data_IF_037352387926
#
_entry.id   IF_037352387926
#
_cell.length_a   1.000
_cell.length_b   1.000
_cell.length_c   1.000
_cell.angle_alpha   90.00
_cell.angle_beta   90.00
_cell.angle_gamma   90.00
#
_symmetry.space_group_name_H-M   'P 1'
#
loop_
_entity.id
_entity.type
_entity.pdbx_description
1 polymer ?
#
# COMPACT_ATOMS: atom_id res chain seq x y z
N UNK A 1 -12.80 6.83 -15.61
CA UNK A 1 -11.64 5.94 -16.52
C UNK A 1 -10.61 6.06 -16.81
N UNK A 2 -9.70 7.62 -16.10
CA UNK A 2 -8.11 8.21 -16.37
C UNK A 2 -8.06 7.51 -15.52
N UNK A 3 -8.09 7.57 -14.16
CA UNK A 3 -7.81 6.83 -13.05
C UNK A 3 -7.28 5.53 -13.15
N UNK A 4 -8.11 4.60 -13.66
CA UNK A 4 -7.66 3.11 -13.96
C UNK A 4 -6.63 2.44 -14.99
N UNK A 5 -6.56 4.10 -16.53
CA UNK A 5 -5.55 3.85 -17.14
C UNK A 5 -3.95 4.13 -16.83
N UNK A 6 -4.21 5.32 -16.09
CA UNK A 6 -2.85 6.12 -14.83
C UNK A 6 -2.71 4.25 -14.11
N UNK A 7 -3.32 3.91 -13.46
CA UNK A 7 -2.90 2.50 -12.80
C UNK A 7 -2.66 1.85 -13.72
N UNK A 8 -3.09 1.39 -14.77
CA UNK A 8 -2.26 0.37 -15.72
C UNK A 8 -1.14 0.85 -16.40
N UNK A 9 -0.74 1.84 -16.53
CA UNK A 9 0.57 2.64 -17.09
C UNK A 9 2.00 2.39 -16.11
N UNK A 10 1.41 2.03 -14.66
CA UNK A 10 2.16 2.72 -13.42
C UNK A 10 2.97 1.11 -13.73
N UNK A 11 4.54 1.31 -13.63
CA UNK A 11 5.48 0.20 -13.68
C UNK A 11 5.44 -0.32 -12.46
N UNK A 12 5.25 0.32 -11.18
CA UNK A 12 5.60 0.82 -9.88
C UNK A 12 4.26 0.69 -8.79
N UNK A 13 4.17 -0.01 -8.23
CA UNK A 13 3.04 -0.21 -6.89
C UNK A 13 3.53 -0.02 -5.22
N UNK A 14 3.00 0.85 -4.65
CA UNK A 14 3.38 1.00 -3.22
C UNK A 14 2.45 0.98 -2.49
N UNK A 15 1.59 -0.05 -1.87
CA UNK A 15 0.35 -0.68 -1.55
C UNK A 15 0.82 -0.90 0.08
N UNK A 16 0.30 -0.03 1.36
CA UNK A 16 -0.31 -0.31 2.50
C UNK A 16 -1.20 -0.95 3.11
N UNK A 17 -0.98 -1.37 4.07
CA UNK A 17 -2.27 -2.06 4.83
C UNK A 17 -3.62 -1.79 4.80
N UNK A 18 -4.65 -2.18 4.02
CA UNK A 18 -6.26 -2.16 4.29
C UNK A 18 -6.49 -2.79 4.97
N UNK A 19 -6.57 -2.34 6.47
CA UNK A 19 -7.63 -2.64 7.31
C UNK A 19 -9.50 -3.66 7.14
N UNK A 20 -9.97 -3.50 5.81
CA UNK A 20 -11.37 -3.96 5.14
C UNK A 20 -10.07 -5.09 4.42
N UNK A 21 -11.24 -6.19 4.06
CA UNK A 21 -10.48 -7.34 3.01
C UNK A 21 -11.32 -7.07 1.74
N UNK A 22 -12.58 -6.62 1.82
CA UNK A 22 -13.00 -6.18 0.82
C UNK A 22 -12.45 -5.10 0.36
N UNK A 23 -11.92 -3.95 0.74
CA UNK A 23 -11.40 -2.59 0.22
C UNK A 23 -10.06 -3.35 -0.91
N UNK A 24 -8.94 -4.79 0.05
CA UNK A 24 -8.19 -5.20 -0.75
C UNK A 24 -8.25 -6.11 -1.60
N UNK A 25 -9.98 -6.72 -1.43
CA UNK A 25 -10.22 -7.18 -2.91
C UNK A 25 -10.45 -6.35 -4.11
N UNK A 26 -11.14 -5.15 -4.03
CA UNK A 26 -11.28 -4.02 -4.73
C UNK A 26 -9.90 -3.79 -5.82
N UNK A 27 -8.97 -3.20 -4.74
CA UNK A 27 -7.94 -3.33 -4.93
C UNK A 27 -7.40 -4.16 -6.45
N UNK A 28 -7.37 -5.78 -5.68
CA UNK A 28 -6.52 -6.56 -5.84
C UNK A 28 -7.30 -6.52 -7.83
N UNK A 29 -8.29 -6.61 -7.56
CA UNK A 29 -9.22 -6.46 -9.40
C UNK A 29 -8.81 -5.62 -9.91
N UNK A 30 -8.46 -4.16 -9.83
CA UNK A 30 -7.89 -3.13 -10.00
C UNK A 30 -6.65 -2.73 -10.64
N UNK A 31 -5.88 -3.90 -10.02
CA UNK A 31 -4.44 -3.63 -10.22
C UNK A 31 -3.61 -5.08 -10.59
N UNK A 32 -4.96 -5.93 -10.82
CA UNK A 32 -4.40 -7.60 -11.16
C UNK A 32 -3.62 -8.38 -9.82
N UNK A 33 -3.66 -8.37 -8.81
CA UNK A 33 -2.96 -8.73 -7.82
C UNK A 33 -3.35 -10.21 -7.88
N UNK A 34 -3.26 -11.09 -6.96
CA UNK A 34 -2.93 -12.58 -6.90
C UNK A 34 -3.72 -12.58 -5.22
N UNK A 35 -4.58 -13.73 -4.81
CA UNK A 35 -4.99 -14.23 -4.04
C UNK A 35 -4.14 -13.91 -3.22
N UNK A 36 -3.10 -14.31 -3.23
CA UNK A 36 -1.94 -14.46 -1.91
C UNK A 36 -1.47 -12.98 -1.78
N UNK A 37 -1.42 -11.87 -2.75
CA UNK A 37 -1.21 -10.33 -2.75
C UNK A 37 -2.03 -9.39 -1.83
N UNK A 38 -3.18 -10.30 -2.19
CA UNK A 38 -4.91 -9.30 -1.35
C UNK A 38 -4.94 -9.75 -0.03
N UNK A 39 -4.38 -10.98 0.49
CA UNK A 39 -4.42 -11.77 1.53
C UNK A 39 -3.53 -10.83 2.34
N UNK A 40 -2.54 -10.91 1.82
CA UNK A 40 -1.04 -10.63 2.13
C UNK A 40 -1.80 -8.54 2.76
N UNK A 41 -2.14 -7.90 1.64
CA UNK A 41 -2.28 -6.37 1.86
C UNK A 41 -3.62 -6.36 3.37
N UNK A 42 -4.14 -7.08 3.54
CA UNK A 42 -5.34 -7.41 4.70
C UNK A 42 -4.76 -7.50 6.42
N UNK A 43 -3.77 -8.02 5.77
CA UNK A 43 -2.70 -7.90 7.09
C UNK A 43 -1.20 -7.71 7.36
N UNK A 44 -0.94 -6.66 6.54
CA UNK A 44 0.29 -5.42 6.49
C UNK A 44 0.36 -4.84 7.94
N UNK A 45 1.34 -4.95 8.90
CA UNK A 45 1.34 -3.52 9.31
C UNK A 45 1.75 -2.20 9.27
N UNK A 46 1.26 -1.66 9.96
CA UNK A 46 1.96 -0.01 9.64
C UNK A 46 2.93 0.70 8.78
N UNK A 47 3.84 -0.23 8.96
CA UNK A 47 5.45 0.33 8.62
C UNK A 47 5.81 -0.42 7.64
N UNK A 48 4.80 -1.62 6.87
CA UNK A 48 5.27 -2.26 5.72
C UNK A 48 4.39 -2.12 5.02
N UNK A 49 4.38 -2.66 3.21
CA UNK A 49 3.83 -2.52 2.11
C UNK A 49 4.34 -3.13 1.34
N UNK A 50 3.21 -3.63 0.57
CA UNK A 50 3.37 -4.81 -0.19
C UNK A 50 4.23 -3.42 -1.86
N UNK A 51 5.33 -4.06 -2.19
CA UNK A 51 5.87 -3.15 -3.44
C UNK A 51 5.90 -4.13 -4.38
N UNK A 52 4.70 -4.10 -5.34
CA UNK A 52 4.99 -4.50 -6.92
C UNK A 52 5.42 -3.42 -7.82
N UNK A 53 6.59 -4.12 -8.62
CA UNK A 53 7.23 -3.65 -9.32
C UNK A 53 7.17 -4.50 -10.67
N UNK A 54 6.99 -4.26 -11.92
CA UNK A 54 6.19 -4.66 -13.39
C UNK A 54 5.14 -6.23 -12.20
N UNK A 55 6.32 -7.02 -12.32
CA UNK A 55 4.78 -8.22 -12.17
C UNK A 55 5.68 -9.32 -11.09
N UNK A 56 6.48 -8.49 -10.35
CA UNK A 56 7.22 -8.85 -8.65
C UNK A 56 7.25 -8.14 -7.99
N UNK A 57 6.48 -9.15 -6.72
CA UNK A 57 5.85 -8.19 -5.19
C UNK A 57 6.79 -8.74 -4.38
N UNK A 58 6.99 -8.09 -3.24
CA UNK A 58 8.48 -7.74 -2.60
C UNK A 58 7.58 -6.90 -1.12
N UNK A 59 7.46 -7.98 -0.10
CA UNK A 59 6.91 -6.62 1.23
C UNK A 59 8.46 -6.01 2.16
N UNK A 60 8.02 -4.95 1.75
CA UNK A 60 9.08 -3.57 2.03
C UNK A 60 8.41 -3.34 3.83
N UNK A 61 9.54 -3.26 4.78
CA UNK A 61 9.22 -2.61 6.06
C UNK A 61 9.88 -1.15 5.77
N UNK A 62 9.32 -0.07 6.07
CA UNK A 62 9.62 1.16 5.77
C UNK A 62 10.24 1.51 7.40
N UNK A 63 11.77 2.32 7.20
CA UNK A 63 12.03 2.82 8.29
C UNK A 63 11.78 4.28 8.06
N UNK A 64 11.71 5.10 9.54
CA UNK A 64 11.70 6.38 9.60
C UNK A 64 12.77 7.06 10.18
N UNK A 65 13.87 7.58 9.28
CA UNK A 65 15.04 8.15 10.27
C UNK A 65 13.94 9.93 11.18
N UNK A 66 14.81 10.01 11.91
CA UNK A 66 14.50 10.80 12.93
C UNK A 66 13.90 12.05 12.22
N UNK A 67 14.41 12.69 11.45
CA UNK A 67 13.58 13.88 10.98
C UNK A 67 12.25 13.51 10.12
N UNK A 68 12.47 12.51 9.43
CA UNK A 68 11.24 12.07 8.52
C UNK A 68 9.67 11.98 9.85
N UNK A 69 10.69 11.41 10.96
CA UNK A 69 8.91 11.34 12.31
C UNK A 69 8.63 12.77 12.41
N UNK A 70 9.40 13.54 12.12
CA UNK A 70 9.07 15.18 12.73
C UNK A 70 8.15 15.79 11.56
N UNK A 71 7.80 15.17 10.18
CA UNK A 71 7.12 15.43 9.10
C UNK A 71 5.61 14.37 9.25
N UNK A 72 5.85 13.67 9.46
CA UNK A 72 5.12 12.12 9.40
C UNK A 72 3.72 12.11 10.42
N UNK A 73 4.46 12.23 11.75
CA UNK A 73 3.30 12.26 12.89
C UNK A 73 2.20 12.82 13.36
N UNK A 74 1.62 12.99 12.01
CA UNK A 74 0.27 13.93 11.97
C UNK A 74 -0.77 13.52 13.29
N UNK A 75 -1.14 12.55 13.90
CA UNK A 75 -1.66 12.22 14.96
C UNK A 75 -1.89 12.73 16.17
N UNK A 76 -0.67 13.17 16.26
CA UNK A 76 -0.53 14.31 17.77
C UNK A 76 -1.41 15.26 17.36
N UNK A 77 -1.11 15.93 16.22
CA UNK A 77 -1.52 16.96 15.82
C UNK A 77 -3.29 16.98 15.41
N UNK A 78 -3.79 15.75 15.51
CA UNK A 78 -5.36 15.85 14.79
C UNK A 78 -6.08 15.30 16.13
N UNK A 79 -5.16 15.16 17.39
CA UNK A 79 -6.50 14.49 19.01
C UNK A 79 -6.43 15.65 19.27
N UNK A 80 -7.75 16.30 18.75
CA UNK A 80 -8.69 17.55 19.56
C UNK A 80 -10.15 16.83 19.86
#
# INVERSE_FOLDING_TARGET
RLAKGLLKDSDTFVMFGMGDRDEAREAGRLLGLSDTEVELLSGLGQDVALWRVKSRSILVAHRFTEIERQFTYTDEAMAL
#
